data_IF_057283490479
#
_entry.id   IF_057283490479
#
_cell.length_a   1.000
_cell.length_b   1.000
_cell.length_c   1.000
_cell.angle_alpha   90.00
_cell.angle_beta   90.00
_cell.angle_gamma   90.00
#
_symmetry.space_group_name_H-M   'P 1'
#
loop_
_entity.id
_entity.type
_entity.pdbx_description
1 polymer ?
#
# COMPACT_ATOMS: atom_id res chain seq x y z
N UNK A 1 -4.14 -1.09 -11.77
CA UNK A 1 -3.36 -0.07 -12.45
C UNK A 1 -2.64 -0.85 -12.58
N UNK A 2 -1.92 -0.65 -13.72
CA UNK A 2 -0.93 -1.44 -14.36
C UNK A 2 0.45 -0.52 -14.02
N UNK A 3 1.56 -0.90 -13.17
CA UNK A 3 2.85 -0.69 -13.12
C UNK A 3 3.43 -1.45 -13.93
N UNK A 4 4.80 -1.32 -14.54
CA UNK A 4 5.45 -1.93 -15.02
C UNK A 4 6.20 -3.02 -14.19
N UNK A 5 6.77 -3.96 -14.48
CA UNK A 5 6.90 -5.10 -13.35
C UNK A 5 8.78 -5.57 -13.76
N UNK A 6 9.16 -3.83 -13.41
CA UNK A 6 10.86 -4.17 -13.51
C UNK A 6 11.44 -3.45 -12.34
N UNK A 7 12.64 -3.66 -11.46
CA UNK A 7 13.08 -2.93 -10.92
C UNK A 7 14.17 -1.41 -11.48
N UNK A 8 13.40 -0.32 -11.02
CA UNK A 8 14.68 0.68 -11.36
C UNK A 8 14.21 1.42 -9.90
N UNK A 9 15.97 2.15 -10.36
CA UNK A 9 16.15 3.14 -9.14
C UNK A 9 16.45 4.66 -9.90
N UNK A 10 15.71 5.60 -9.68
CA UNK A 10 15.77 6.97 -10.64
C UNK A 10 16.25 8.00 -9.30
N UNK A 11 16.06 7.74 -7.93
CA UNK A 11 16.87 8.89 -6.92
C UNK A 11 18.38 7.92 -5.56
N UNK A 12 18.53 8.80 -4.84
CA UNK A 12 18.61 7.82 -3.57
C UNK A 12 17.92 7.24 -2.77
N UNK A 13 18.18 6.61 -2.30
CA UNK A 13 16.74 5.81 -1.33
C UNK A 13 17.73 5.95 -0.09
N UNK A 14 16.29 7.07 1.11
CA UNK A 14 15.57 7.37 0.86
C UNK A 14 15.45 8.79 -0.22
N UNK A 15 14.78 8.74 -1.16
CA UNK A 15 14.52 9.88 -2.15
C UNK A 15 14.06 11.46 -1.07
N UNK A 16 13.99 12.73 -1.65
CA UNK A 16 13.92 13.76 -1.11
C UNK A 16 12.54 13.86 -0.80
N UNK A 17 11.58 13.15 -1.44
CA UNK A 17 9.95 13.40 -0.82
C UNK A 17 9.82 12.36 0.06
N UNK A 18 10.34 11.17 -0.07
CA UNK A 18 10.27 10.15 1.19
C UNK A 18 11.43 10.68 2.18
N UNK A 19 12.44 11.10 2.52
CA UNK A 19 12.94 12.20 3.83
C UNK A 19 11.79 13.22 4.09
N UNK A 20 10.84 14.35 3.09
CA UNK A 20 9.99 14.92 3.50
C UNK A 20 8.69 14.52 4.63
N UNK A 21 8.24 13.08 3.86
CA UNK A 21 7.49 12.27 4.93
C UNK A 21 8.07 11.64 6.29
N UNK A 22 9.08 11.20 6.06
CA UNK A 22 9.41 10.69 7.45
C UNK A 22 9.61 12.03 8.35
N UNK A 23 10.24 12.81 7.94
CA UNK A 23 10.03 14.15 9.29
C UNK A 23 8.94 14.45 9.63
N UNK A 24 7.75 14.79 8.94
CA UNK A 24 6.45 14.65 9.04
C UNK A 24 5.83 13.59 10.13
N UNK A 25 6.05 12.86 9.83
CA UNK A 25 5.76 11.00 11.01
C UNK A 25 6.52 11.37 11.84
N UNK A 26 8.07 11.10 12.20
CA UNK A 26 8.79 12.30 13.22
C UNK A 26 8.00 12.59 14.68
N UNK A 27 7.27 13.64 13.79
CA UNK A 27 6.41 15.21 14.91
C UNK A 27 5.16 14.82 15.40
N UNK A 28 4.25 13.44 14.33
CA UNK A 28 3.14 12.58 14.21
C UNK A 28 2.75 11.55 15.22
N UNK A 29 3.84 10.49 14.86
CA UNK A 29 3.89 9.16 15.06
C UNK A 29 5.20 8.86 16.22
N UNK A 30 4.51 7.79 17.16
CA UNK A 30 5.38 7.57 18.52
C UNK A 30 6.44 6.48 17.75
N UNK A 31 7.81 6.41 18.43
CA UNK A 31 9.03 6.05 17.97
C UNK A 31 8.63 4.61 17.52
N UNK A 32 7.97 3.95 18.83
CA UNK A 32 7.60 2.50 18.71
C UNK A 32 7.04 1.72 17.42
N UNK A 33 6.40 2.74 16.85
CA UNK A 33 5.43 2.10 15.44
C UNK A 33 7.01 2.06 14.41
N UNK A 34 7.54 1.18 14.52
CA UNK A 34 8.55 1.59 13.62
C UNK A 34 8.37 1.13 12.12
N UNK A 35 8.87 1.81 11.00
CA UNK A 35 9.27 1.45 9.35
C UNK A 35 10.53 0.97 8.93
N UNK A 36 10.66 -0.44 8.69
CA UNK A 36 11.67 -1.04 8.34
C UNK A 36 12.56 -0.71 7.09
N UNK A 37 11.44 -0.31 5.88
CA UNK A 37 12.56 0.06 4.82
C UNK A 37 12.43 1.98 4.53
N UNK A 38 13.36 2.36 4.39
CA UNK A 38 13.14 4.07 3.79
C UNK A 38 12.67 5.06 3.23
N UNK A 39 11.50 4.20 2.33
CA UNK A 39 10.84 4.70 1.80
C UNK A 39 8.97 5.01 1.85
N UNK A 40 8.47 6.22 1.32
CA UNK A 40 7.12 5.77 1.10
C UNK A 40 6.38 5.81 0.16
N UNK A 41 5.49 4.29 0.02
CA UNK A 41 4.81 4.20 -1.05
C UNK A 41 4.24 4.78 -1.86
N UNK A 42 3.98 5.00 -2.90
CA UNK A 42 3.06 5.91 -4.41
C UNK A 42 1.72 4.92 -4.44
N UNK A 43 2.48 3.56 -5.25
CA UNK A 43 1.54 2.65 -5.35
C UNK A 43 1.92 1.58 -5.56
N UNK A 44 1.79 0.26 -5.79
CA UNK A 44 2.50 -1.39 -5.79
C UNK A 44 1.04 -2.05 -6.76
N UNK A 45 1.63 -3.15 -7.48
CA UNK A 45 1.08 -3.47 -8.51
C UNK A 45 1.97 -5.16 -8.32
N UNK A 46 1.26 -5.96 -9.13
CA UNK A 46 2.04 -7.39 -8.45
C UNK A 46 2.92 -7.46 -7.84
N UNK A 47 4.32 -7.46 -8.20
CA UNK A 47 5.66 -7.75 -7.24
C UNK A 47 6.09 -6.64 -7.02
N UNK A 48 5.61 -5.19 -7.60
CA UNK A 48 6.45 -4.02 -7.69
C UNK A 48 5.69 -3.06 -6.50
N UNK A 49 6.51 -2.42 -6.05
CA UNK A 49 6.09 -1.12 -5.19
C UNK A 49 6.86 0.02 -6.13
N UNK A 50 6.16 1.11 -6.31
CA UNK A 50 6.61 2.08 -6.69
C UNK A 50 6.51 2.90 -5.24
N UNK A 51 7.79 3.93 -4.99
CA UNK A 51 7.83 4.57 -3.61
C UNK A 51 7.36 6.50 -4.54
N UNK A 52 7.31 7.63 -3.70
CA UNK A 52 6.79 8.70 -3.98
C UNK A 52 7.78 9.37 -4.98
N UNK A 53 8.90 8.61 -4.44
CA UNK A 53 10.71 9.76 -5.46
C UNK A 53 10.42 8.59 -6.70
N UNK A 54 9.63 7.88 -7.01
CA UNK A 54 9.81 7.15 -8.34
C UNK A 54 10.58 6.06 -8.57
N UNK A 55 11.13 5.32 -7.82
CA UNK A 55 11.73 4.27 -7.49
C UNK A 55 10.66 3.14 -7.41
N UNK A 56 11.59 2.24 -8.70
CA UNK A 56 10.36 0.75 -8.46
C UNK A 56 11.39 -0.22 -7.55
N UNK A 57 10.84 -0.94 -6.43
CA UNK A 57 11.51 -1.86 -5.83
C UNK A 57 10.32 -3.39 -6.14
N UNK A 58 11.15 -4.20 -6.05
CA UNK A 58 10.86 -5.91 -5.97
C UNK A 58 10.36 -5.59 -4.69
N UNK A 59 9.05 -6.90 -4.19
CA UNK A 59 8.24 -6.81 -2.87
C UNK A 59 8.86 -8.15 -2.61
N UNK A 60 9.44 -8.45 -1.70
CA UNK A 60 9.62 -9.56 -1.35
C UNK A 60 9.00 -9.98 0.32
N UNK A 61 8.49 -8.84 0.41
CA UNK A 61 8.01 -8.92 1.84
C UNK A 61 6.81 -9.42 1.82
N UNK A 62 5.57 -9.39 0.99
CA UNK A 62 4.32 -9.15 0.64
C UNK A 62 3.49 -8.56 1.72
N UNK A 63 3.91 -7.57 2.33
CA UNK A 63 3.07 -7.02 3.79
C UNK A 63 3.02 -7.91 4.62
N UNK A 64 4.33 -8.69 4.91
CA UNK A 64 4.10 -9.83 5.96
C UNK A 64 3.22 -11.08 5.65
N UNK A 65 3.61 -11.31 4.64
CA UNK A 65 2.88 -12.92 3.77
C UNK A 65 1.04 -12.33 3.58
N UNK A 66 0.87 -11.43 3.68
CA UNK A 66 -0.70 -10.68 3.42
C UNK A 66 -0.75 -10.85 2.27
N UNK A 67 -0.12 -10.39 1.10
CA UNK A 67 -0.55 -9.73 -0.12
C UNK A 67 -0.08 -11.15 -1.35
N UNK A 68 -0.69 -12.35 -0.80
CA UNK A 68 -0.20 -13.61 -1.70
C UNK A 68 -0.89 -13.30 -2.68
N UNK A 69 -1.96 -12.79 -3.41
CA UNK A 69 -2.45 -12.46 -4.60
C UNK A 69 -2.03 -11.31 -5.42
N UNK A 70 -1.19 -10.31 -5.07
CA UNK A 70 -0.41 -9.20 -5.33
C UNK A 70 -1.18 -7.71 -4.29
N UNK A 71 -0.31 -7.10 -5.35
CA UNK A 71 -0.93 -5.57 -4.28
C UNK A 71 -2.02 -5.08 -5.47
N UNK A 72 -2.89 -4.89 -4.68
CA UNK A 72 -4.31 -4.21 -5.72
C UNK A 72 -4.71 -5.59 -6.37
N UNK A 73 -5.22 -6.83 -6.14
CA UNK A 73 -5.57 -7.63 -6.95
C UNK A 73 -6.91 -7.26 -7.98
N UNK A 74 -7.28 -6.97 -9.26
CA UNK A 74 -8.49 -6.34 -9.89
C UNK A 74 -9.82 -7.64 -8.99
N UNK A 75 -9.32 -8.70 -8.49
CA UNK A 75 -10.83 -8.77 -8.52
C UNK A 75 -10.85 -8.53 -7.17
N UNK A 76 -10.10 -8.47 -5.89
CA UNK A 76 -10.05 -8.17 -4.26
C UNK A 76 -10.53 -6.20 -4.38
N UNK A 77 -9.89 -5.45 -5.62
CA UNK A 77 -10.53 -4.11 -5.74
C UNK A 77 -11.79 -3.96 -6.14
N UNK A 78 -12.27 -4.94 -7.27
CA UNK A 78 -13.53 -4.72 -7.90
C UNK A 78 -14.65 -5.18 -6.97
N UNK A 79 -14.35 -6.11 -6.01
CA UNK A 79 -15.05 -6.25 -4.94
C UNK A 79 -15.59 -5.77 -3.88
N UNK A 80 -14.37 -4.94 -3.23
CA UNK A 80 -14.47 -4.06 -2.53
C UNK A 80 -15.14 -2.28 -2.91
N UNK A 81 -15.04 -2.25 -4.19
CA UNK A 81 -15.94 -1.42 -4.61
C UNK A 81 -17.23 -1.52 -4.68
N UNK A 82 -17.31 -2.78 -5.06
CA UNK A 82 -19.08 -2.55 -5.14
C UNK A 82 -20.05 -2.49 -3.74
N UNK A 83 -18.87 -3.62 -3.29
CA UNK A 83 -19.91 -3.21 -1.55
C UNK A 83 -19.61 -2.08 -0.68
N UNK A 84 -18.96 -0.92 -1.55
CA UNK A 84 -18.46 0.14 -0.40
C UNK A 84 -19.72 1.00 -0.85
N UNK A 85 -20.57 0.52 -2.37
CA UNK A 85 -21.22 1.71 -2.76
C UNK A 85 -22.38 1.55 -2.11
N UNK A 86 -22.62 0.28 -1.75
CA UNK A 86 -23.84 -0.45 -0.86
C UNK A 86 -24.06 0.15 0.75
N UNK A 87 -23.01 -0.48 1.08
CA UNK A 87 -23.19 0.14 2.76
C UNK A 87 -21.58 -0.32 3.61
N UNK A 88 -21.19 0.31 4.52
CA UNK A 88 -20.01 -0.09 4.66
C UNK A 88 -19.89 -1.12 6.04
N UNK A 89 -21.28 -0.68 6.97
CA UNK A 89 -21.56 -1.06 8.16
C UNK A 89 -22.91 -1.12 8.27
N UNK A 90 -23.71 -2.39 8.93
CA UNK A 90 -25.13 -2.45 9.53
C UNK A 90 -25.07 -3.07 10.70
N UNK A 91 -23.73 -3.70 10.93
CA UNK A 91 -23.65 -4.66 12.03
C UNK A 91 -24.90 -5.96 11.72
N UNK A 92 -23.72 -7.12 11.51
CA UNK A 92 -24.69 -8.22 11.19
C UNK A 92 -25.69 -8.94 12.25
N UNK A 93 -25.57 -8.88 13.20
CA UNK A 93 -26.17 -8.93 14.75
C UNK A 93 -27.57 -7.94 14.48
N UNK A 94 -27.59 -7.12 13.99
CA UNK A 94 -29.01 -5.93 13.82
C UNK A 94 -29.49 -6.54 12.50
N UNK A 95 -28.65 -6.42 11.42
CA UNK A 95 -29.47 -6.64 10.01
C UNK A 95 -28.45 -7.69 9.46
N UNK A 96 -28.99 -8.83 8.65
CA UNK A 96 -28.25 -9.64 8.03
C UNK A 96 -28.14 -8.79 6.78
N UNK A 97 -26.45 -9.12 6.11
CA UNK A 97 -26.35 -8.41 4.68
C UNK A 97 -26.40 -9.40 3.69
N UNK A 98 -26.37 -9.11 2.54
CA UNK A 98 -26.43 -9.52 1.36
C UNK A 98 -24.70 -10.13 0.99
N UNK A 99 -24.66 -11.11 0.78
CA UNK A 99 -23.15 -11.50 0.03
C UNK A 99 -22.69 -11.03 -0.88
#
# INVERSE_FOLDING_TARGET
MDIPQERKIVTEIPGPRSREWFERRRRAVPQGVANIHPIVTARASGAIVEDVDGNRLIDFATGIAVLNVGHAAPEVVAAAQRQLELETHTCFHVTLNEP
#
